data_IF_470571319915
#
_entry.id   IF_470571319915
#
_cell.length_a   1.000
_cell.length_b   1.000
_cell.length_c   1.000
_cell.angle_alpha   90.00
_cell.angle_beta   90.00
_cell.angle_gamma   90.00
#
_symmetry.space_group_name_H-M   'P 1'
#
loop_
_entity.id
_entity.type
_entity.pdbx_description
1 polymer ?
#
# COMPACT_ATOMS: atom_id res chain seq x y z
N UNK A 1 -0.87 -15.99 78.73
CA UNK A 1 -1.31 -16.84 78.43
C UNK A 1 -2.21 -15.92 76.90
N UNK A 2 -2.71 -14.69 77.30
CA UNK A 2 -3.28 -14.31 76.73
C UNK A 2 -2.35 -13.34 75.20
N UNK A 3 -1.28 -12.88 75.12
CA UNK A 3 -0.41 -12.21 74.69
C UNK A 3 0.32 -13.15 73.47
N UNK A 4 0.68 -14.59 73.95
CA UNK A 4 1.08 -15.26 72.92
C UNK A 4 -0.15 -15.65 71.65
N UNK A 5 -1.23 -15.59 72.02
CA UNK A 5 -2.09 -16.25 70.97
C UNK A 5 -2.35 -14.75 70.12
N UNK A 6 -2.22 -13.61 70.56
CA UNK A 6 -1.87 -12.55 69.68
C UNK A 6 -1.05 -12.59 68.34
N UNK A 7 0.33 -12.58 69.06
CA UNK A 7 1.21 -12.94 68.13
C UNK A 7 1.65 -14.08 67.15
N UNK A 8 0.59 -15.10 67.37
CA UNK A 8 0.71 -16.55 66.09
C UNK A 8 -0.70 -15.62 65.43
N UNK A 9 -1.75 -15.46 65.91
CA UNK A 9 -2.74 -14.72 64.83
C UNK A 9 -2.21 -13.99 64.01
N UNK A 10 -1.29 -12.68 64.66
CA UNK A 10 -0.55 -12.22 63.75
C UNK A 10 0.23 -12.76 62.94
N UNK A 11 1.38 -13.78 63.10
CA UNK A 11 1.89 -14.43 61.88
C UNK A 11 1.21 -15.26 61.18
N UNK A 12 -0.12 -16.23 61.45
CA UNK A 12 -0.65 -16.56 60.47
C UNK A 12 -1.19 -15.54 59.27
N UNK A 13 -1.99 -14.36 59.97
CA UNK A 13 -2.46 -13.21 59.04
C UNK A 13 -0.99 -12.94 57.81
N UNK A 14 -0.07 -12.76 58.37
CA UNK A 14 1.18 -12.44 57.87
C UNK A 14 1.23 -13.25 56.74
N UNK A 15 1.24 -14.91 57.11
CA UNK A 15 1.50 -15.64 56.01
C UNK A 15 0.47 -15.80 55.04
N UNK A 16 -0.48 -15.54 55.21
CA UNK A 16 -1.78 -15.42 54.55
C UNK A 16 -1.50 -14.13 53.87
N UNK A 17 -1.38 -13.37 54.09
CA UNK A 17 -1.10 -12.18 52.90
C UNK A 17 0.48 -12.37 52.36
N UNK A 18 1.26 -12.66 52.49
CA UNK A 18 2.69 -13.34 51.58
C UNK A 18 2.02 -14.06 50.40
N UNK A 19 1.30 -15.53 51.12
CA UNK A 19 0.72 -16.05 50.23
C UNK A 19 -0.43 -15.33 48.93
N UNK A 20 -1.14 -14.41 49.46
CA UNK A 20 -1.67 -13.39 48.71
C UNK A 20 -1.14 -12.87 47.77
N UNK A 21 0.16 -12.01 48.11
CA UNK A 21 1.13 -11.46 47.06
C UNK A 21 1.85 -12.55 45.68
N UNK A 22 2.09 -13.83 46.46
CA UNK A 22 2.37 -14.57 45.61
C UNK A 22 1.69 -14.81 44.58
N UNK A 23 0.40 -14.98 44.79
CA UNK A 23 -0.83 -15.58 43.66
C UNK A 23 -0.82 -14.48 42.60
N UNK A 24 -0.64 -13.35 43.45
CA UNK A 24 -1.37 -11.64 42.47
C UNK A 24 -0.19 -11.90 40.93
N UNK A 25 1.10 -12.08 41.89
CA UNK A 25 2.53 -12.02 41.09
C UNK A 25 2.32 -12.81 40.03
N UNK A 26 2.06 -14.20 40.14
CA UNK A 26 1.98 -15.41 39.34
C UNK A 26 0.82 -15.07 38.18
N UNK A 27 -0.11 -14.27 38.43
CA UNK A 27 -1.34 -14.07 37.54
C UNK A 27 -0.92 -12.98 36.26
N UNK A 28 0.00 -11.86 37.24
CA UNK A 28 0.34 -10.94 36.37
C UNK A 28 1.30 -11.74 35.53
N UNK A 29 2.25 -12.15 35.79
CA UNK A 29 3.37 -12.83 34.72
C UNK A 29 2.82 -13.56 33.79
N UNK A 30 1.65 -14.89 34.00
CA UNK A 30 0.98 -15.72 33.26
C UNK A 30 0.28 -14.94 32.56
N UNK A 31 -0.36 -13.85 33.09
CA UNK A 31 -0.94 -12.86 31.83
C UNK A 31 0.20 -12.40 30.62
N UNK A 32 0.48 -11.73 31.43
CA UNK A 32 1.86 -10.84 30.01
C UNK A 32 2.70 -12.19 29.54
N UNK A 33 2.83 -12.95 29.75
CA UNK A 33 3.18 -14.21 28.79
C UNK A 33 2.46 -14.52 27.46
N UNK A 34 1.57 -14.95 27.89
CA UNK A 34 0.20 -15.04 27.50
C UNK A 34 -0.62 -14.02 26.09
N UNK A 35 -0.21 -12.71 26.35
CA UNK A 35 -0.81 -11.41 25.74
C UNK A 35 0.69 -11.51 24.56
N UNK A 36 1.88 -11.81 25.00
CA UNK A 36 3.05 -11.44 24.89
C UNK A 36 3.02 -12.67 23.37
N UNK A 37 2.86 -13.81 23.40
CA UNK A 37 2.36 -14.55 22.64
C UNK A 37 1.01 -14.81 21.52
N UNK A 38 0.35 -13.99 22.09
CA UNK A 38 -0.41 -13.83 21.02
C UNK A 38 -0.55 -12.48 19.75
N UNK A 39 0.14 -11.78 20.55
CA UNK A 39 0.61 -10.54 19.97
C UNK A 39 2.06 -10.86 19.22
N UNK A 40 2.49 -11.91 19.31
CA UNK A 40 3.69 -12.44 18.81
C UNK A 40 3.16 -13.41 17.29
N UNK A 41 2.65 -12.79 16.38
CA UNK A 41 1.91 -13.56 15.02
C UNK A 41 3.12 -14.01 14.49
N UNK A 42 3.82 -15.06 14.41
CA UNK A 42 4.37 -15.83 13.56
C UNK A 42 3.71 -16.16 12.46
N UNK A 43 2.88 -15.21 12.10
CA UNK A 43 2.31 -15.29 10.71
C UNK A 43 3.47 -13.75 9.98
N UNK A 44 4.36 -14.58 9.29
CA UNK A 44 5.30 -13.43 8.06
C UNK A 44 4.10 -12.77 7.09
N UNK A 45 3.81 -11.26 7.97
CA UNK A 45 3.09 -10.19 6.72
C UNK A 45 4.35 -10.50 6.25
N UNK A 46 3.99 -11.51 5.13
CA UNK A 46 4.57 -10.89 3.68
C UNK A 46 4.30 -9.96 3.12
N UNK A 47 4.48 -8.66 3.59
CA UNK A 47 4.46 -7.56 2.52
C UNK A 47 5.27 -7.79 1.08
N UNK A 48 4.26 -8.56 0.56
CA UNK A 48 4.86 -8.86 -0.91
C UNK A 48 4.41 -7.65 -2.00
N UNK A 49 5.40 -6.76 -1.64
CA UNK A 49 5.82 -5.91 -2.86
C UNK A 49 6.00 -6.95 -3.35
N UNK A 50 5.11 -6.98 -4.91
CA UNK A 50 5.51 -8.00 -5.61
C UNK A 50 6.77 -7.91 -6.40
N UNK A 51 7.96 -8.35 -6.39
CA UNK A 51 8.66 -8.01 -6.85
C UNK A 51 8.56 -8.33 -8.22
N UNK A 52 7.79 -9.03 -8.88
CA UNK A 52 7.42 -9.09 -10.08
C UNK A 52 6.99 -8.03 -10.85
N UNK A 53 6.09 -6.78 -10.05
CA UNK A 53 5.74 -5.92 -10.75
C UNK A 53 6.99 -4.79 -11.17
N UNK A 54 7.40 -5.11 -11.76
CA UNK A 54 8.42 -4.28 -12.93
C UNK A 54 8.08 -4.03 -14.27
N UNK A 55 7.18 -3.00 -14.27
CA UNK A 55 6.45 -3.09 -15.87
C UNK A 55 7.38 -2.04 -16.47
N UNK A 56 8.29 -1.98 -17.91
CA UNK A 56 8.63 -1.62 -18.20
C UNK A 56 7.91 -0.75 -19.47
N UNK A 57 8.49 0.30 -19.34
CA UNK A 57 7.77 1.64 -20.52
C UNK A 57 8.98 1.68 -21.80
N UNK A 58 8.45 1.12 -22.66
CA UNK A 58 9.24 1.92 -23.74
C UNK A 58 8.73 2.52 -24.88
N UNK A 59 8.86 3.55 -25.15
CA UNK A 59 8.49 4.56 -25.92
C UNK A 59 9.37 3.70 -27.58
N UNK A 60 8.32 3.68 -28.53
CA UNK A 60 8.89 3.33 -29.90
C UNK A 60 9.16 5.04 -30.76
N UNK A 61 8.66 5.93 -30.40
CA UNK A 61 8.23 7.02 -30.64
C UNK A 61 9.07 8.31 -29.81
N UNK A 62 10.05 8.88 -29.37
CA UNK A 62 10.27 9.87 -28.63
C UNK A 62 9.71 11.29 -28.95
N UNK A 63 9.34 11.08 -27.74
CA UNK A 63 8.04 12.60 -27.62
C UNK A 63 6.92 12.78 -28.07
N UNK A 64 5.86 13.06 -27.84
CA UNK A 64 4.81 13.88 -28.34
C UNK A 64 4.71 15.20 -28.44
N UNK A 65 5.34 15.92 -29.60
CA UNK A 65 5.45 17.18 -29.46
C UNK A 65 4.19 18.15 -30.74
N UNK A 66 3.97 18.69 -30.28
CA UNK A 66 2.70 19.67 -31.10
C UNK A 66 3.49 20.74 -31.62
N UNK A 67 3.40 21.07 -32.96
CA UNK A 67 4.08 21.74 -33.43
C UNK A 67 2.53 21.96 -34.44
N UNK A 68 2.47 23.25 -34.25
CA UNK A 68 1.70 23.87 -35.15
C UNK A 68 -0.14 23.42 -34.87
N UNK A 69 -0.21 22.81 -33.71
CA UNK A 69 -1.56 21.77 -34.07
C UNK A 69 -2.50 23.08 -33.17
N UNK A 70 -3.80 22.63 -34.38
CA UNK A 70 -5.03 23.43 -34.28
C UNK A 70 -6.02 22.05 -33.77
N UNK A 71 -7.26 22.59 -33.48
CA UNK A 71 -7.92 21.81 -32.98
C UNK A 71 -8.89 21.21 -34.33
N UNK A 72 -8.73 19.93 -34.05
CA UNK A 72 -9.18 19.03 -35.32
C UNK A 72 -10.79 18.66 -34.66
N UNK A 73 -11.72 18.10 -35.47
CA UNK A 73 -12.54 16.97 -35.13
C UNK A 73 -12.19 15.47 -34.86
N UNK A 74 -12.59 14.87 -34.16
CA UNK A 74 -12.59 13.64 -33.62
C UNK A 74 -11.93 12.53 -34.93
N UNK A 75 -12.99 12.84 -36.03
CA UNK A 75 -12.43 11.63 -37.05
C UNK A 75 -11.31 11.62 -37.65
N UNK A 76 -10.75 13.01 -37.97
CA UNK A 76 -9.41 13.47 -39.04
C UNK A 76 -8.51 13.07 -37.41
N UNK A 77 -8.88 13.36 -36.32
CA UNK A 77 -7.69 13.05 -35.25
C UNK A 77 -7.15 11.77 -35.16
N UNK A 78 -8.24 10.63 -35.53
CA UNK A 78 -7.98 8.80 -35.49
C UNK A 78 -7.65 8.86 -36.35
N UNK A 79 -7.60 9.27 -37.72
CA UNK A 79 -6.24 9.26 -39.41
C UNK A 79 -5.06 9.71 -39.02
N UNK A 80 -4.60 10.64 -37.79
CA UNK A 80 -3.66 11.02 -37.46
C UNK A 80 -2.63 10.20 -36.82
N UNK A 81 -0.97 9.87 -37.16
CA UNK A 81 0.05 8.68 -36.64
C UNK A 81 0.13 9.12 -34.84
N UNK A 82 -0.56 7.97 -34.52
CA UNK A 82 -0.52 7.36 -33.10
C UNK A 82 0.71 7.48 -32.54
N UNK A 83 0.68 7.79 -31.05
CA UNK A 83 2.17 8.01 -30.07
C UNK A 83 2.10 6.41 -29.72
N UNK A 84 3.07 5.35 -29.88
CA UNK A 84 2.49 4.32 -29.85
C UNK A 84 4.04 3.82 -28.40
N UNK A 85 3.83 3.31 -27.73
CA UNK A 85 4.30 2.68 -26.78
C UNK A 85 4.00 1.34 -26.10
N UNK A 86 5.00 0.49 -25.76
CA UNK A 86 4.92 -0.87 -25.19
C UNK A 86 5.04 -0.90 -24.08
N UNK A 87 3.78 -1.77 -23.37
CA UNK A 87 4.34 -2.20 -22.01
C UNK A 87 4.29 -3.79 -21.80
N UNK A 88 5.33 -4.10 -20.91
CA UNK A 88 5.68 -5.63 -20.80
C UNK A 88 5.36 -5.75 -19.18
N UNK A 89 4.32 -6.65 -18.93
CA UNK A 89 3.83 -7.26 -17.76
C UNK A 89 4.75 -8.47 -17.03
N UNK A 90 5.57 -8.32 -16.50
CA UNK A 90 6.39 -9.39 -16.02
C UNK A 90 5.95 -9.99 -15.17
N UNK A 91 4.89 -10.41 -14.67
CA UNK A 91 4.85 -11.38 -13.33
C UNK A 91 3.71 -12.19 -14.41
N UNK A 92 3.68 -13.13 -13.77
CA UNK A 92 2.85 -14.54 -14.09
C UNK A 92 1.47 -14.09 -13.93
N UNK A 93 0.82 -13.25 -12.87
CA UNK A 93 -0.90 -12.81 -12.88
C UNK A 93 -1.29 -11.86 -13.55
N UNK A 94 -2.19 -11.44 -14.22
CA UNK A 94 -2.96 -10.09 -14.56
C UNK A 94 -2.59 -9.21 -13.86
N UNK A 95 -2.48 -8.05 -14.23
CA UNK A 95 -2.54 -6.56 -13.62
C UNK A 95 -2.84 -5.82 -14.06
N UNK A 96 -3.79 -5.04 -12.93
CA UNK A 96 -4.83 -3.88 -13.76
C UNK A 96 -3.63 -2.22 -13.98
N UNK A 97 -3.72 -1.81 -14.96
CA UNK A 97 -2.73 -0.36 -15.30
C UNK A 97 -4.01 0.36 -15.37
N UNK A 98 -3.45 1.74 -15.04
CA UNK A 98 -3.70 2.68 -15.31
C UNK A 98 -2.82 3.86 -15.83
N UNK A 99 -3.22 4.53 -18.01
CA UNK A 99 -2.52 5.21 -18.19
C UNK A 99 -3.00 6.72 -17.62
N UNK A 100 -2.31 7.51 -17.37
CA UNK A 100 -3.07 9.11 -17.24
C UNK A 100 -1.75 10.06 -18.50
N UNK A 101 -2.09 10.63 -18.57
CA UNK A 101 -1.25 12.07 -19.43
C UNK A 101 -0.93 13.04 -18.55
N UNK A 102 -0.10 13.47 -18.33
CA UNK A 102 0.09 14.60 -17.47
C UNK A 102 0.94 15.64 -18.35
N UNK A 103 0.43 16.93 -18.39
CA UNK A 103 1.21 18.01 -18.78
C UNK A 103 2.22 18.54 -17.85
N UNK A 104 3.05 19.17 -17.81
CA UNK A 104 4.20 19.44 -16.91
C UNK A 104 3.44 20.82 -16.45
N UNK A 105 2.88 21.73 -17.33
CA UNK A 105 2.26 23.01 -17.10
C UNK A 105 0.52 23.01 -16.95
N UNK A 106 0.03 21.91 -16.28
CA UNK A 106 -1.43 21.51 -15.97
C UNK A 106 -2.29 22.83 -15.65
N UNK A 107 -1.71 22.82 -14.40
CA UNK A 107 -2.40 24.02 -13.18
C UNK A 107 -1.84 25.51 -13.78
N UNK A 108 -0.78 25.92 -15.06
CA UNK A 108 -0.57 26.70 -15.62
C UNK A 108 -1.71 27.84 -16.19
N UNK A 109 -1.60 29.05 -15.79
CA UNK A 109 -2.73 29.77 -16.81
C UNK A 109 -2.27 30.58 -17.67
N UNK A 110 -1.32 30.41 -18.24
CA UNK A 110 -0.62 30.84 -19.52
C UNK A 110 -1.21 30.14 -20.37
N UNK A 111 -1.72 30.95 -21.59
CA UNK A 111 -2.23 30.65 -22.51
C UNK A 111 -0.99 30.14 -23.61
N UNK A 112 0.14 30.19 -23.51
CA UNK A 112 1.21 29.63 -24.38
C UNK A 112 1.43 28.12 -24.11
N UNK A 113 0.64 27.59 -23.21
CA UNK A 113 0.22 26.13 -22.79
C UNK A 113 -0.82 25.38 -22.74
N UNK A 114 -0.49 23.95 -23.68
CA UNK A 114 -1.93 23.52 -23.73
C UNK A 114 -2.22 22.92 -22.79
N UNK A 115 -4.03 22.96 -22.22
CA UNK A 115 -4.45 22.80 -21.32
C UNK A 115 -5.11 21.19 -21.68
N UNK A 116 -5.12 20.18 -20.16
CA UNK A 116 -5.45 18.86 -20.45
C UNK A 116 -6.66 18.62 -21.17
N UNK A 117 -7.95 19.73 -20.52
CA UNK A 117 -8.96 19.92 -21.39
C UNK A 117 -9.53 20.33 -22.63
N UNK A 118 -8.18 20.43 -23.06
CA UNK A 118 -8.21 20.21 -24.50
C UNK A 118 -7.91 18.88 -25.28
N UNK A 119 -6.90 18.21 -24.95
CA UNK A 119 -7.11 16.74 -25.48
C UNK A 119 -7.62 15.92 -25.45
N UNK A 120 -8.12 15.13 -26.35
CA UNK A 120 -8.78 14.16 -26.52
C UNK A 120 -7.56 12.65 -26.27
N UNK A 121 -7.85 11.89 -25.80
CA UNK A 121 -7.07 10.25 -26.14
C UNK A 121 -8.39 9.40 -26.18
N UNK A 122 -7.39 8.56 -27.41
CA UNK A 122 -8.20 7.58 -27.73
C UNK A 122 -6.83 6.10 -27.63
N UNK A 123 -7.29 4.73 -27.31
CA UNK A 123 -6.26 4.16 -26.61
C UNK A 123 -7.08 2.61 -27.25
N UNK A 124 -6.10 2.81 -28.71
CA UNK A 124 -6.46 1.24 -28.91
C UNK A 124 -5.40 -0.07 -29.07
N UNK A 125 -5.71 -0.69 -28.59
CA UNK A 125 -4.80 -1.91 -28.27
C UNK A 125 -3.34 -2.31 -29.17
N UNK A 126 -3.00 -2.43 -29.81
CA UNK A 126 -1.93 -2.87 -31.08
C UNK A 126 -1.74 -4.53 -30.71
N UNK A 127 -2.47 -5.35 -31.01
CA UNK A 127 -2.16 -6.81 -30.61
C UNK A 127 -3.13 -7.78 -29.92
N UNK A 128 -3.00 -9.17 -29.80
CA UNK A 128 -3.79 -10.08 -29.72
C UNK A 128 -3.69 -9.98 -27.50
N UNK A 129 -4.70 -9.81 -27.29
CA UNK A 129 -5.21 -10.07 -25.44
C UNK A 129 -5.84 -11.28 -26.33
N UNK A 130 -4.50 -12.21 -26.20
CA UNK A 130 -4.73 -13.74 -25.68
C UNK A 130 -5.64 -14.17 -24.19
N UNK A 131 -6.80 -14.33 -24.38
CA UNK A 131 -7.32 -14.92 -23.00
C UNK A 131 -6.69 -15.90 -22.74
#
# INVERSE_FOLDING_TARGET
MNRELNIDNKKKRLKLYYGLLITVLCIIGVSFAWFRLYLSQTENNTIASRTCFNTTLTEDTSKISLTDAFPIIDEDGLKQTPFTFTIKNNCNSYVKLYITIDSTYRESTNTSYLKDNYMKVNISPKGTTTS
#
